data_IF_957584027481
#
_entry.id   IF_957584027481
#
_cell.length_a   1.000
_cell.length_b   1.000
_cell.length_c   1.000
_cell.angle_alpha   90.00
_cell.angle_beta   90.00
_cell.angle_gamma   90.00
#
_symmetry.space_group_name_H-M   'P 1'
#
loop_
_entity.id
_entity.type
_entity.pdbx_description
1 polymer ?
#
# COMPACT_ATOMS: atom_id res chain seq x y z
N UNK A 1 40.88 -18.45 50.22
CA UNK A 1 40.13 -19.50 49.90
C UNK A 1 38.76 -19.20 49.47
N UNK A 2 38.35 -19.02 47.97
CA UNK A 2 37.40 -19.65 47.66
C UNK A 2 35.93 -18.83 48.42
N UNK A 3 35.69 -17.80 47.59
CA UNK A 3 33.98 -16.77 47.51
C UNK A 3 34.25 -16.41 46.38
N UNK A 4 33.48 -17.54 45.59
CA UNK A 4 33.01 -17.09 44.34
C UNK A 4 31.76 -18.53 43.86
N UNK A 5 30.47 -18.78 44.60
CA UNK A 5 29.57 -19.77 43.63
C UNK A 5 28.41 -19.08 43.08
N UNK A 6 28.53 -17.18 43.65
CA UNK A 6 27.08 -16.38 43.37
C UNK A 6 27.09 -15.90 41.68
N UNK A 7 28.43 -15.71 41.69
CA UNK A 7 28.49 -15.41 39.53
C UNK A 7 27.78 -16.13 38.48
N UNK A 8 28.31 -16.97 38.78
CA UNK A 8 27.99 -18.38 37.48
C UNK A 8 26.51 -18.70 37.90
N UNK A 9 25.57 -18.72 39.22
CA UNK A 9 24.45 -18.80 39.58
C UNK A 9 23.32 -17.47 38.77
N UNK A 10 23.94 -15.88 38.78
CA UNK A 10 23.24 -15.22 37.79
C UNK A 10 23.65 -15.55 36.61
N UNK A 11 24.44 -16.00 36.26
CA UNK A 11 24.60 -15.71 34.36
C UNK A 11 24.01 -17.26 33.81
N UNK A 12 23.78 -17.97 34.47
CA UNK A 12 22.23 -19.01 34.68
C UNK A 12 21.25 -18.55 34.40
N UNK A 13 20.55 -17.90 35.37
CA UNK A 13 19.21 -17.55 35.53
C UNK A 13 19.80 -16.39 34.35
N UNK A 14 20.14 -15.59 34.08
CA UNK A 14 20.26 -14.45 32.80
C UNK A 14 19.66 -15.32 31.84
N UNK A 15 20.34 -16.11 31.36
CA UNK A 15 20.52 -17.32 30.38
C UNK A 15 19.03 -17.56 29.73
N UNK A 16 18.51 -18.37 31.09
CA UNK A 16 17.39 -19.12 30.95
C UNK A 16 15.80 -18.22 30.95
N UNK A 17 16.18 -16.64 31.51
CA UNK A 17 15.32 -15.61 30.93
C UNK A 17 15.32 -15.13 29.41
N UNK A 18 16.50 -15.42 28.74
CA UNK A 18 16.59 -14.97 27.47
C UNK A 18 15.84 -16.03 26.80
N UNK A 19 16.16 -17.42 26.83
CA UNK A 19 15.74 -18.28 26.22
C UNK A 19 13.73 -18.17 26.42
N UNK A 20 13.51 -18.12 27.74
CA UNK A 20 11.93 -17.51 27.84
C UNK A 20 11.44 -16.47 27.24
N UNK A 21 12.42 -15.45 26.83
CA UNK A 21 11.61 -14.42 25.89
C UNK A 21 11.72 -14.64 24.50
N UNK A 22 12.75 -15.47 24.11
CA UNK A 22 13.19 -15.74 22.39
C UNK A 22 11.83 -16.96 22.32
N UNK A 23 11.80 -17.85 23.15
CA UNK A 23 10.43 -18.99 22.94
C UNK A 23 8.76 -18.06 22.83
N UNK A 24 9.12 -16.90 23.78
CA UNK A 24 7.64 -15.80 23.56
C UNK A 24 7.66 -15.18 22.75
N UNK A 25 8.31 -15.20 22.00
CA UNK A 25 8.63 -14.03 20.43
C UNK A 25 8.40 -15.00 19.20
N UNK A 26 9.30 -16.16 19.46
CA UNK A 26 8.91 -17.06 18.62
C UNK A 26 7.29 -17.31 18.52
N UNK A 27 6.81 -17.98 19.11
CA UNK A 27 5.61 -18.20 19.55
C UNK A 27 4.67 -17.29 19.38
N UNK A 28 4.73 -15.73 19.92
CA UNK A 28 4.09 -15.00 18.79
C UNK A 28 3.98 -14.45 17.74
N UNK A 29 5.17 -14.52 16.82
CA UNK A 29 5.26 -14.51 15.51
C UNK A 29 4.64 -15.98 14.89
N UNK A 30 4.62 -17.07 15.69
CA UNK A 30 3.40 -18.03 15.05
C UNK A 30 2.26 -18.06 14.87
N UNK A 31 1.74 -17.32 16.24
CA UNK A 31 0.34 -17.15 16.31
C UNK A 31 -0.41 -16.01 15.66
N UNK A 32 0.51 -14.73 15.59
CA UNK A 32 0.13 -13.81 14.40
C UNK A 32 -0.07 -14.70 12.89
N UNK A 33 0.99 -15.27 12.41
CA UNK A 33 0.74 -15.78 11.02
C UNK A 33 -0.30 -17.06 10.95
N UNK A 34 -0.66 -17.90 12.13
CA UNK A 34 -1.66 -18.58 12.09
C UNK A 34 -3.08 -18.00 11.86
N UNK A 35 -3.18 -16.51 12.80
CA UNK A 35 -4.67 -15.73 12.43
C UNK A 35 -5.23 -15.39 11.34
N UNK A 36 -3.83 -15.22 9.81
CA UNK A 36 -4.11 -14.63 8.96
C UNK A 36 -4.72 -15.51 8.31
N UNK A 37 -4.04 -16.98 7.74
CA UNK A 37 -4.87 -18.24 7.67
C UNK A 37 -6.65 -18.49 7.93
N UNK A 38 -6.54 -18.28 8.84
CA UNK A 38 -7.90 -18.76 9.63
C UNK A 38 -9.07 -17.58 9.17
N UNK A 39 -8.76 -16.00 9.28
CA UNK A 39 -9.77 -15.59 8.63
C UNK A 39 -9.74 -15.59 6.75
N UNK A 40 -8.64 -15.80 6.25
CA UNK A 40 -8.69 -16.02 5.22
C UNK A 40 -9.73 -17.04 4.26
N UNK A 41 -10.31 -18.10 5.24
CA UNK A 41 -10.84 -18.86 5.22
C UNK A 41 -11.75 -19.20 5.31
N UNK A 42 -12.19 -18.31 6.83
CA UNK A 42 -13.97 -18.18 7.47
C UNK A 42 -14.48 -17.75 6.33
N UNK A 43 -13.84 -16.51 5.47
CA UNK A 43 -14.58 -15.31 4.72
C UNK A 43 -14.67 -15.72 3.42
N UNK A 44 -13.93 -17.42 2.87
CA UNK A 44 -14.04 -18.31 1.62
C UNK A 44 -15.28 -18.86 2.34
N UNK A 45 -15.44 -19.73 3.18
CA UNK A 45 -16.47 -20.80 3.56
C UNK A 45 -18.03 -19.97 3.93
N UNK A 46 -18.12 -19.06 4.78
CA UNK A 46 -19.27 -18.16 4.79
C UNK A 46 -20.00 -17.86 3.77
N UNK A 47 -19.17 -17.26 2.80
CA UNK A 47 -19.71 -16.45 1.33
C UNK A 47 -20.11 -17.96 0.42
N UNK A 48 -20.11 -18.81 0.50
CA UNK A 48 -20.20 -20.11 -0.59
C UNK A 48 -21.30 -20.96 -0.49
N UNK A 49 -22.05 -20.91 0.52
CA UNK A 49 -23.09 -21.49 0.59
C UNK A 49 -24.49 -21.14 -0.33
N UNK A 50 -24.99 -20.20 -0.69
CA UNK A 50 -25.98 -19.92 -1.56
C UNK A 50 -25.73 -19.00 -2.88
N UNK A 51 -25.23 -19.11 -3.77
CA UNK A 51 -26.08 -18.35 -5.07
C UNK A 51 -25.06 -19.28 -6.27
N UNK A 52 -25.70 -19.09 -7.29
CA UNK A 52 -25.50 -19.83 -8.39
C UNK A 52 -24.39 -19.16 -9.17
N UNK A 53 -22.94 -20.20 -9.76
CA UNK A 53 -21.82 -19.90 -9.94
C UNK A 53 -21.89 -18.56 -11.70
N UNK A 54 -21.60 -17.65 -11.51
CA UNK A 54 -20.76 -16.98 -13.00
C UNK A 54 -21.73 -16.24 -13.74
N UNK A 55 -22.51 -15.07 -13.01
CA UNK A 55 -23.13 -14.22 -13.52
C UNK A 55 -22.89 -13.11 -12.37
N UNK A 56 -23.14 -13.10 -11.37
CA UNK A 56 -23.63 -12.25 -10.35
C UNK A 56 -21.89 -11.61 -9.94
N UNK A 57 -20.78 -12.73 -9.82
CA UNK A 57 -20.19 -11.41 -9.43
C UNK A 57 -19.20 -10.75 -10.02
N UNK A 58 -18.79 -10.97 -12.30
CA UNK A 58 -18.61 -10.01 -12.69
C UNK A 58 -19.55 -8.98 -13.10
N UNK A 59 -20.81 -8.53 -12.42
CA UNK A 59 -21.54 -7.28 -12.35
C UNK A 59 -21.12 -6.41 -11.37
N UNK A 60 -20.84 -7.50 -10.06
CA UNK A 60 -20.58 -6.48 -8.89
C UNK A 60 -19.19 -5.69 -8.95
N UNK A 61 -17.61 -6.84 -10.21
CA UNK A 61 -16.45 -6.17 -10.22
C UNK A 61 -16.41 -5.10 -11.39
N UNK A 62 -17.63 -5.02 -12.25
CA UNK A 62 -17.81 -4.38 -12.98
C UNK A 62 -17.87 -3.25 -12.16
N UNK A 63 -19.15 -3.37 -11.72
CA UNK A 63 -19.51 -2.28 -10.55
C UNK A 63 -18.83 -1.31 -9.85
N UNK A 64 -18.35 -2.07 -9.36
CA UNK A 64 -16.75 -1.53 -8.29
C UNK A 64 -15.92 -0.95 -9.25
N UNK A 65 -15.38 -1.20 -10.02
CA UNK A 65 -14.52 -0.71 -11.17
C UNK A 65 -15.04 0.53 -11.57
N UNK A 66 -16.61 0.90 -11.74
CA UNK A 66 -17.24 2.22 -12.12
C UNK A 66 -17.04 3.32 -11.25
N UNK A 67 -17.41 2.56 -9.73
CA UNK A 67 -17.33 3.56 -9.07
C UNK A 67 -16.30 4.22 -8.44
N UNK A 68 -14.90 2.97 -8.82
CA UNK A 68 -13.60 3.74 -8.45
C UNK A 68 -12.98 4.73 -9.45
N UNK A 69 -13.17 4.69 -10.63
CA UNK A 69 -12.72 5.21 -11.48
C UNK A 69 -13.56 6.64 -11.48
N UNK A 70 -14.73 6.45 -11.08
CA UNK A 70 -15.50 7.55 -10.81
C UNK A 70 -14.96 8.48 -9.96
N UNK A 71 -15.00 8.10 -8.83
CA UNK A 71 -14.29 8.35 -7.76
C UNK A 71 -12.84 9.33 -7.97
N UNK A 72 -11.82 8.60 -8.92
CA UNK A 72 -10.24 8.82 -9.45
C UNK A 72 -11.08 9.86 -9.91
N UNK A 73 -11.62 10.30 -11.00
CA UNK A 73 -11.70 11.09 -11.89
C UNK A 73 -12.56 12.38 -11.15
N UNK A 74 -12.89 12.45 -10.13
CA UNK A 74 -13.92 13.26 -9.33
C UNK A 74 -12.60 14.12 -8.71
N UNK A 75 -11.92 13.40 -8.19
CA UNK A 75 -10.86 13.58 -6.80
C UNK A 75 -9.96 14.52 -7.73
N UNK A 76 -9.34 14.34 -9.09
CA UNK A 76 -8.75 14.71 -10.13
C UNK A 76 -9.09 16.19 -10.69
N UNK A 77 -10.37 15.92 -11.35
CA UNK A 77 -11.05 17.75 -11.74
C UNK A 77 -11.31 18.20 -10.47
N UNK A 78 -11.46 18.11 -9.09
CA UNK A 78 -11.22 18.77 -7.85
C UNK A 78 -10.35 19.50 -7.14
N UNK A 79 -9.04 18.78 -7.91
CA UNK A 79 -7.59 19.81 -8.06
C UNK A 79 -7.73 20.82 -8.59
N UNK A 80 -8.48 21.46 -9.44
CA UNK A 80 -8.47 22.47 -10.19
C UNK A 80 -7.48 22.58 -10.92
N UNK A 81 -6.44 21.73 -11.31
CA UNK A 81 -5.74 21.99 -12.62
C UNK A 81 -5.63 21.54 -13.58
N UNK A 82 -5.86 22.06 -14.65
CA UNK A 82 -6.39 21.71 -16.03
C UNK A 82 -4.98 21.00 -16.55
N UNK A 83 -3.95 21.36 -16.38
CA UNK A 83 -2.78 20.82 -16.94
C UNK A 83 -2.28 19.41 -15.79
N UNK A 84 -2.78 19.39 -14.67
CA UNK A 84 -2.64 18.46 -14.24
C UNK A 84 -3.60 17.14 -14.55
N UNK A 85 -5.05 17.69 -14.56
CA UNK A 85 -6.07 16.77 -15.13
C UNK A 85 -5.49 16.00 -16.54
N UNK A 86 -5.14 17.10 -17.30
CA UNK A 86 -4.75 16.63 -19.38
C UNK A 86 -3.75 15.44 -18.60
N UNK A 87 -2.70 16.01 -18.10
CA UNK A 87 -1.54 14.87 -17.73
C UNK A 87 -1.91 13.39 -17.62
N UNK A 88 -2.92 13.55 -16.41
CA UNK A 88 -3.28 12.28 -15.96
C UNK A 88 -4.22 11.85 -17.48
N UNK A 89 -5.06 12.38 -17.64
CA UNK A 89 -5.92 11.58 -18.61
C UNK A 89 -5.01 10.99 -19.98
N UNK A 90 -4.35 11.87 -20.52
CA UNK A 90 -3.53 11.81 -21.88
C UNK A 90 -1.71 11.14 -21.40
N UNK A 91 -1.64 11.55 -20.20
CA UNK A 91 0.14 10.51 -20.11
C UNK A 91 -0.31 9.33 -19.53
N UNK A 92 -0.89 9.34 -18.11
CA UNK A 92 -0.67 8.38 -17.29
C UNK A 92 -1.49 7.20 -17.59
N UNK A 93 -2.71 7.43 -18.36
CA UNK A 93 -3.92 6.77 -18.18
C UNK A 93 -3.15 5.76 -19.71
N UNK A 94 -2.72 6.25 -20.43
CA UNK A 94 -1.87 5.28 -21.64
C UNK A 94 -0.74 4.84 -21.33
N UNK A 95 0.09 5.04 -19.81
CA UNK A 95 1.39 4.27 -19.75
C UNK A 95 1.02 3.54 -18.80
N UNK A 96 0.15 4.09 -17.80
CA UNK A 96 -0.40 2.63 -17.04
C UNK A 96 -2.30 2.81 -17.42
N UNK A 97 -2.65 2.11 -17.82
CA UNK A 97 -3.83 1.53 -18.44
C UNK A 97 -4.71 1.25 -17.45
N UNK A 98 -5.43 1.65 -16.99
CA UNK A 98 -6.52 0.94 -16.08
C UNK A 98 -6.65 -0.59 -16.25
N UNK A 99 -6.03 -1.75 -15.74
CA UNK A 99 -6.44 -2.98 -16.10
C UNK A 99 -7.68 -3.61 -15.10
N UNK A 100 -8.74 -3.76 -15.67
CA UNK A 100 -9.77 -4.59 -14.57
C UNK A 100 -8.83 -5.29 -13.92
N UNK A 101 -9.61 -5.85 -12.63
CA UNK A 101 -10.31 -5.46 -11.90
C UNK A 101 -10.18 -4.86 -11.06
N UNK A 102 -8.54 -4.43 -10.95
CA UNK A 102 -8.35 -4.07 -9.62
C UNK A 102 -7.73 -2.63 -9.97
N UNK A 103 -7.62 -1.54 -8.79
CA UNK A 103 -6.83 -0.12 -8.67
C UNK A 103 -5.44 -0.66 -8.67
N UNK A 104 -5.22 -2.22 -7.78
CA UNK A 104 -3.82 -2.43 -7.31
C UNK A 104 -2.87 -2.34 -8.66
N UNK A 105 -3.28 -3.27 -9.74
CA UNK A 105 -2.53 -3.16 -10.87
C UNK A 105 -1.86 -1.41 -11.47
N UNK A 106 -3.50 -0.94 -11.52
CA UNK A 106 -2.75 0.59 -11.49
C UNK A 106 -1.92 1.13 -10.73
N UNK A 107 -2.29 0.85 -9.65
CA UNK A 107 -1.64 1.58 -8.38
C UNK A 107 0.03 1.13 -8.46
N UNK A 108 0.26 -0.10 -8.54
CA UNK A 108 1.04 -1.25 -9.03
C UNK A 108 2.15 -0.21 -10.13
N UNK A 109 1.62 -0.36 -11.38
CA UNK A 109 2.09 0.70 -12.51
C UNK A 109 2.40 1.75 -12.01
N UNK A 110 1.70 2.75 -11.52
CA UNK A 110 1.91 4.13 -11.26
C UNK A 110 3.12 4.50 -10.23
N UNK A 111 3.10 3.08 -9.58
CA UNK A 111 4.51 2.91 -8.30
C UNK A 111 5.85 2.84 -8.68
N UNK A 112 5.89 1.64 -9.89
CA UNK A 112 6.91 1.90 -10.79
C UNK A 112 7.08 3.12 -11.85
N UNK A 113 6.52 3.47 -12.17
CA UNK A 113 6.40 4.86 -12.98
C UNK A 113 7.06 5.94 -12.17
N UNK A 114 7.14 6.32 -11.09
CA UNK A 114 6.92 7.47 -10.04
C UNK A 114 8.61 6.85 -9.44
N UNK A 115 8.48 5.67 -8.69
CA UNK A 115 10.00 5.26 -8.91
C UNK A 115 11.22 5.28 -9.89
N UNK A 116 10.73 5.48 -11.07
CA UNK A 116 11.68 5.26 -12.40
C UNK A 116 11.71 6.82 -12.68
N UNK A 117 11.10 7.47 -12.80
CA UNK A 117 11.29 9.10 -12.23
C UNK A 117 12.10 9.78 -11.26
N UNK A 118 11.57 8.88 -10.08
CA UNK A 118 12.35 9.75 -8.83
C UNK A 118 14.23 9.57 -9.19
N UNK A 119 14.21 8.23 -9.88
CA UNK A 119 16.03 7.69 -9.87
C UNK A 119 16.42 8.79 -11.01
N UNK A 120 15.57 9.38 -12.02
CA UNK A 120 15.80 10.40 -12.90
C UNK A 120 16.15 11.64 -12.89
N UNK A 121 15.53 11.57 -11.92
CA UNK A 121 15.41 13.30 -11.30
C UNK A 121 17.24 13.31 -10.26
N UNK A 122 17.75 12.33 -10.40
CA UNK A 122 19.25 12.16 -9.26
C UNK A 122 18.86 12.73 -7.89
N UNK A 123 20.47 12.74 -7.59
CA UNK A 123 20.48 13.18 -5.94
C UNK A 123 19.98 14.69 -5.30
N UNK A 124 19.13 15.00 -6.05
CA UNK A 124 18.19 16.61 -5.38
C UNK A 124 17.08 15.82 -4.31
N UNK A 125 17.10 15.37 -3.15
CA UNK A 125 16.88 15.02 -2.61
C UNK A 125 16.01 15.83 -1.90
N UNK A 126 16.87 16.88 -1.38
CA UNK A 126 15.42 17.77 -1.30
C UNK A 126 14.44 18.48 -1.99
N UNK A 127 14.78 18.78 -3.11
CA UNK A 127 13.28 19.11 -4.28
C UNK A 127 12.45 17.64 -4.36
N UNK A 128 12.90 16.51 -4.22
CA UNK A 128 12.34 15.61 -4.37
C UNK A 128 11.29 15.41 -2.89
N UNK A 129 12.14 15.33 -1.70
CA UNK A 129 10.65 15.70 -0.41
C UNK A 129 9.88 16.54 -0.39
N UNK A 130 10.44 18.02 -1.03
CA UNK A 130 9.26 18.82 -1.15
C UNK A 130 8.10 18.58 -2.22
N UNK A 131 8.78 17.82 -2.97
CA UNK A 131 7.20 16.80 -3.92
C UNK A 131 6.45 16.28 -3.37
N UNK A 132 7.21 15.67 -2.16
CA UNK A 132 6.78 13.90 -2.00
C UNK A 132 5.55 14.65 -0.83
N UNK A 133 5.88 16.11 0.22
CA UNK A 133 5.13 16.20 0.96
C UNK A 133 3.93 16.87 -0.09
N UNK A 134 4.34 17.89 -0.70
CA UNK A 134 3.20 18.73 -1.46
C UNK A 134 2.29 17.74 -2.01
N UNK A 135 2.57 16.20 -2.48
CA UNK A 135 2.05 15.44 -3.27
C UNK A 135 0.63 14.37 -2.16
N UNK A 136 1.54 14.45 -1.15
CA UNK A 136 1.03 13.31 0.25
C UNK A 136 -0.60 14.66 0.80
N UNK A 137 0.16 15.66 1.01
CA UNK A 137 -0.70 16.77 1.25
C UNK A 137 -2.28 17.25 0.32
N UNK A 138 -2.07 16.75 -1.61
CA UNK A 138 -3.09 16.99 -2.23
C UNK A 138 -3.64 15.71 -2.35
N UNK A 139 -3.30 14.80 -1.97
CA UNK A 139 -3.92 13.43 -1.99
C UNK A 139 -4.84 13.48 -1.03
N UNK A 140 -4.38 13.19 0.26
CA UNK A 140 -5.15 13.78 1.93
C UNK A 140 -6.27 14.78 1.59
N UNK A 141 -6.14 15.77 0.88
CA UNK A 141 -7.14 16.84 1.08
C UNK A 141 -8.13 16.42 -0.13
N UNK A 142 -8.27 15.73 -1.54
CA UNK A 142 -9.06 15.77 -2.19
C UNK A 142 -9.48 14.18 -2.47
N UNK A 143 -9.12 13.01 -1.91
CA UNK A 143 -9.65 11.84 -1.91
C UNK A 143 -8.89 11.13 -0.60
N UNK A 144 -9.39 10.74 0.53
CA UNK A 144 -9.87 10.16 1.24
C UNK A 144 -9.55 8.55 1.29
N UNK A 145 -8.85 7.90 1.75
CA UNK A 145 -8.80 6.40 1.78
C UNK A 145 -7.95 6.03 0.25
N UNK A 146 -8.77 4.91 -0.45
CA UNK A 146 -8.05 4.31 -1.47
C UNK A 146 -7.83 5.24 -3.16
N UNK A 147 -8.41 6.34 -2.43
CA UNK A 147 -8.07 7.74 -3.65
C UNK A 147 -7.04 8.12 -3.00
N UNK A 148 -6.43 8.78 -2.20
CA UNK A 148 -5.53 9.26 -1.32
C UNK A 148 -4.07 8.67 -2.42
N UNK A 149 -3.84 7.39 -2.38
CA UNK A 149 -2.61 6.69 -3.53
C UNK A 149 -2.69 6.92 -5.04
N UNK A 150 -3.84 7.08 -5.08
CA UNK A 150 -3.90 7.59 -7.08
C UNK A 150 -3.80 8.76 -7.37
N UNK A 151 -4.06 10.33 -6.28
CA UNK A 151 -4.08 11.17 -6.51
C UNK A 151 -2.22 11.75 -6.11
N UNK A 152 -1.71 11.28 -5.23
CA UNK A 152 -0.40 11.05 -4.74
C UNK A 152 0.46 10.95 -6.08
N UNK A 153 0.54 9.31 -6.34
CA UNK A 153 1.09 9.03 -7.28
C UNK A 153 0.81 9.41 -8.76
N UNK A 154 -0.16 9.74 -9.30
CA UNK A 154 -0.67 10.98 -10.19
C UNK A 154 0.51 12.43 -9.88
N UNK A 155 0.09 13.25 -9.00
CA UNK A 155 0.51 14.07 -8.59
C UNK A 155 2.53 13.95 -8.72
N UNK A 156 3.02 12.98 -7.98
CA UNK A 156 4.38 12.58 -8.33
C UNK A 156 5.19 12.59 -9.76
N UNK A 157 4.16 11.56 -10.67
CA UNK A 157 4.42 10.95 -11.94
C UNK A 157 4.52 12.89 -12.41
N UNK A 158 3.13 13.81 -12.31
CA UNK A 158 3.33 15.02 -12.91
C UNK A 158 4.71 16.00 -12.62
N UNK A 159 4.65 15.71 -11.28
CA UNK A 159 6.02 16.53 -10.75
C UNK A 159 7.39 16.66 -11.03
N UNK A 160 7.66 15.22 -11.38
CA UNK A 160 8.75 14.40 -11.73
C UNK A 160 9.05 14.55 -13.11
N UNK A 161 7.75 14.34 -13.76
CA UNK A 161 7.92 14.25 -15.62
C UNK A 161 9.47 15.19 -15.67
N UNK A 162 9.72 15.33 -17.18
CA UNK A 162 11.03 16.06 -17.57
C UNK A 162 9.87 17.01 -18.47
N UNK A 163 9.98 18.39 -18.21
CA UNK A 163 9.90 19.56 -18.88
C UNK A 163 10.10 20.20 -19.93
#
# INVERSE_FOLDING_TARGET
>A
MNEQPTKHRYRLIILVFILIILSFFTWCFIFINNQEELNIQQIKTENQKNEPEDTSNKNIEARLNSIYLEIRNNAIADTNDPNFTKYVKETLDITCPFYEPNGVDYRSCLGTFVENQKTKMGENKDKLTKIEDYCSELGSKYAPGVGQMDIYFSCMAYKTAPK
#
